data_IF_398050123010
#
_entry.id   IF_398050123010
#
_cell.length_a   1.000
_cell.length_b   1.000
_cell.length_c   1.000
_cell.angle_alpha   90.00
_cell.angle_beta   90.00
_cell.angle_gamma   90.00
#
_symmetry.space_group_name_H-M   'P 1'
#
loop_
_entity.id
_entity.type
_entity.pdbx_description
1 polymer ?
#
# COMPACT_ATOMS: atom_id res chain seq x y z
N UNK A 1 -22.85 5.33 -64.38
CA UNK A 1 -23.96 5.17 -65.66
C UNK A 1 -25.48 4.75 -64.74
N UNK A 2 -25.96 5.94 -64.26
CA UNK A 2 -27.44 6.65 -65.49
C UNK A 2 -28.44 5.25 -64.65
N UNK A 3 -29.45 6.02 -64.42
CA UNK A 3 -30.30 6.91 -64.96
C UNK A 3 -31.85 6.91 -63.28
N UNK A 4 -31.77 7.57 -62.55
CA UNK A 4 -32.48 9.36 -63.03
C UNK A 4 -33.56 8.91 -63.71
N UNK A 5 -35.13 9.20 -63.18
CA UNK A 5 -36.39 9.36 -64.22
C UNK A 5 -36.82 10.47 -63.24
N UNK A 6 -36.88 11.24 -63.24
CA UNK A 6 -38.06 12.35 -63.09
C UNK A 6 -39.36 11.94 -63.56
N UNK A 7 -40.83 12.52 -63.88
CA UNK A 7 -41.03 13.69 -63.39
C UNK A 7 -42.55 13.46 -63.95
N UNK A 8 -43.83 14.23 -62.58
CA UNK A 8 -44.60 14.89 -63.37
C UNK A 8 -46.00 15.65 -62.25
N UNK A 9 -46.02 16.82 -62.22
CA UNK A 9 -47.25 18.00 -61.78
C UNK A 9 -48.45 16.96 -62.27
N UNK A 10 -49.56 17.46 -61.35
CA UNK A 10 -50.88 18.06 -61.91
C UNK A 10 -51.28 18.71 -60.96
N UNK A 11 -51.86 20.03 -60.99
CA UNK A 11 -52.50 21.21 -60.06
C UNK A 11 -54.07 21.14 -60.21
N UNK A 12 -55.08 21.44 -59.84
CA UNK A 12 -56.61 21.80 -59.79
C UNK A 12 -56.89 22.27 -58.53
N UNK A 13 -57.21 23.36 -58.26
CA UNK A 13 -58.54 24.41 -58.02
C UNK A 13 -59.38 23.76 -57.02
N UNK A 14 -59.38 24.79 -55.60
CA UNK A 14 -60.10 25.84 -55.27
C UNK A 14 -61.75 25.63 -54.68
N UNK A 15 -61.36 25.97 -53.39
CA UNK A 15 -62.47 26.43 -52.64
C UNK A 15 -62.21 26.04 -51.10
N UNK A 16 -62.32 27.35 -50.38
CA UNK A 16 -62.61 28.64 -49.78
C UNK A 16 -63.41 28.39 -49.16
N UNK A 17 -63.02 27.83 -47.90
CA UNK A 17 -64.46 28.68 -46.24
C UNK A 17 -63.18 29.19 -45.15
N UNK A 18 -63.47 30.14 -44.55
CA UNK A 18 -62.78 30.83 -43.47
C UNK A 18 -63.93 30.46 -42.53
N UNK A 19 -63.01 30.17 -41.60
CA UNK A 19 -63.39 29.49 -39.73
C UNK A 19 -62.18 29.73 -38.54
N UNK A 20 -62.47 30.74 -37.86
CA UNK A 20 -61.46 30.98 -36.63
C UNK A 20 -60.66 31.05 -36.42
N UNK A 21 -59.69 31.31 -35.93
CA UNK A 21 -58.01 31.29 -34.71
C UNK A 21 -58.60 31.39 -33.81
N UNK A 22 -58.75 29.84 -32.98
CA UNK A 22 -58.84 29.92 -31.36
C UNK A 22 -57.49 30.21 -30.99
N UNK A 23 -56.83 30.43 -30.12
CA UNK A 23 -55.94 31.02 -29.44
C UNK A 23 -55.38 29.94 -28.78
N UNK A 24 -54.72 28.87 -29.10
CA UNK A 24 -53.78 28.08 -28.28
C UNK A 24 -52.66 28.20 -26.96
N UNK A 25 -53.67 28.55 -25.64
CA UNK A 25 -53.03 28.52 -24.38
C UNK A 25 -51.78 27.39 -24.69
N UNK A 26 -50.52 27.88 -25.07
CA UNK A 26 -49.56 27.54 -24.81
C UNK A 26 -48.85 27.13 -22.97
N UNK A 27 -49.48 26.54 -22.22
CA UNK A 27 -48.96 26.21 -21.17
C UNK A 27 -47.64 25.70 -21.45
N UNK A 28 -46.78 26.54 -20.99
CA UNK A 28 -45.15 26.11 -20.94
C UNK A 28 -45.58 25.32 -19.08
N UNK A 29 -45.13 24.08 -19.26
CA UNK A 29 -44.80 23.30 -18.56
C UNK A 29 -43.51 23.40 -18.67
N UNK A 30 -43.06 24.64 -17.36
CA UNK A 30 -41.80 24.27 -16.72
C UNK A 30 -41.68 23.06 -16.23
N UNK A 31 -41.10 21.59 -16.97
CA UNK A 31 -40.46 20.71 -16.14
C UNK A 31 -39.08 21.33 -15.75
N UNK A 32 -39.63 21.62 -14.33
CA UNK A 32 -38.56 21.57 -13.45
C UNK A 32 -37.97 19.98 -13.21
N UNK A 33 -36.91 20.41 -13.82
CA UNK A 33 -35.44 18.90 -13.64
C UNK A 33 -35.49 19.52 -11.85
N UNK A 34 -36.51 18.70 -11.24
CA UNK A 34 -36.11 18.52 -10.09
C UNK A 34 -34.05 17.21 -10.00
N UNK A 35 -33.13 17.86 -9.31
CA UNK A 35 -32.16 17.51 -9.30
C UNK A 35 -32.10 16.36 -8.95
N UNK A 36 -32.31 15.34 -9.05
CA UNK A 36 -32.02 13.71 -8.34
C UNK A 36 -30.81 14.39 -6.93
N UNK A 37 -30.97 13.73 -5.87
CA UNK A 37 -30.56 14.23 -4.85
C UNK A 37 -29.18 13.44 -5.30
N UNK A 38 -28.12 13.96 -5.45
CA UNK A 38 -26.36 13.60 -5.28
C UNK A 38 -26.61 12.35 -4.35
N UNK A 39 -26.24 11.38 -4.91
CA UNK A 39 -26.50 10.72 -3.68
C UNK A 39 -25.12 10.52 -3.14
N UNK A 40 -24.99 11.38 -2.29
CA UNK A 40 -23.18 10.78 -1.89
C UNK A 40 -22.52 9.63 -1.66
N UNK A 41 -22.08 8.71 -2.51
CA UNK A 41 -21.43 7.69 -2.52
C UNK A 41 -20.43 7.86 -1.22
N UNK A 42 -20.76 6.43 -0.06
CA UNK A 42 -19.82 6.39 0.76
C UNK A 42 -18.34 6.57 0.32
N UNK A 43 -17.15 7.07 1.05
CA UNK A 43 -16.08 7.03 0.89
C UNK A 43 -15.78 5.77 1.08
N UNK A 44 -14.53 5.02 0.76
CA UNK A 44 -14.02 3.87 0.96
C UNK A 44 -13.45 3.56 2.63
N UNK A 45 -13.64 2.88 3.10
CA UNK A 45 -13.65 2.60 4.82
C UNK A 45 -12.52 3.01 4.95
N UNK A 46 -11.44 1.99 3.92
CA UNK A 46 -10.09 1.93 4.41
C UNK A 46 -8.86 3.04 4.65
N UNK A 47 -9.67 4.34 3.98
CA UNK A 47 -9.11 5.60 3.81
C UNK A 47 -9.27 6.19 5.04
N UNK A 48 -10.26 6.07 5.99
CA UNK A 48 -9.72 6.46 7.42
C UNK A 48 -8.97 5.55 8.11
N UNK A 49 -8.37 4.89 7.73
CA UNK A 49 -6.49 3.79 8.10
C UNK A 49 -5.71 4.31 7.93
N UNK A 50 -5.50 4.72 6.43
CA UNK A 50 -4.69 5.96 5.89
C UNK A 50 -4.49 7.45 6.61
N UNK A 51 -5.63 7.93 6.90
CA UNK A 51 -5.62 9.17 7.53
C UNK A 51 -5.32 8.90 9.15
N UNK A 52 -5.31 8.02 9.25
CA UNK A 52 -4.90 7.78 11.15
C UNK A 52 -3.30 7.59 10.87
N UNK A 53 -2.59 6.56 9.98
CA UNK A 53 -1.59 6.21 10.13
C UNK A 53 -0.44 7.53 9.25
N UNK A 54 -0.88 8.53 8.88
CA UNK A 54 -0.23 9.33 7.65
C UNK A 54 -0.70 10.84 8.38
N UNK A 55 -1.20 11.03 9.45
CA UNK A 55 -1.57 12.60 10.00
C UNK A 55 -1.20 13.66 9.85
N UNK A 56 -0.02 13.53 8.66
CA UNK A 56 0.66 14.81 8.20
C UNK A 56 0.38 15.00 6.58
N UNK A 57 -0.46 13.79 6.27
CA UNK A 57 -0.98 14.09 4.86
C UNK A 57 -2.63 14.52 5.24
N UNK A 58 -2.90 15.32 3.69
CA UNK A 58 -4.40 15.69 3.74
C UNK A 58 -4.66 14.55 2.91
N UNK A 59 -5.93 13.73 2.40
CA UNK A 59 -6.52 12.64 1.56
C UNK A 59 -7.83 13.68 1.20
N UNK A 60 -8.19 14.02 0.00
CA UNK A 60 -9.28 14.36 -0.27
C UNK A 60 -9.62 13.79 -1.90
N UNK A 61 -11.34 13.02 -1.17
CA UNK A 61 -11.55 12.33 -1.61
C UNK A 61 -13.08 13.07 -2.56
N UNK A 62 -12.90 12.43 -3.70
CA UNK A 62 -14.32 12.31 -4.65
C UNK A 62 -14.53 11.40 -5.30
N UNK A 63 -15.67 10.91 -5.75
CA UNK A 63 -16.18 10.04 -6.62
C UNK A 63 -15.98 10.81 -7.75
N UNK A 64 -15.50 10.04 -8.86
CA UNK A 64 -15.46 10.18 -10.56
C UNK A 64 -16.41 9.73 -11.19
N UNK A 65 -17.46 10.26 -11.50
CA UNK A 65 -17.94 9.63 -12.71
C UNK A 65 -18.01 8.95 -13.74
N UNK A 66 -16.83 9.23 -14.66
CA UNK A 66 -16.47 9.17 -15.59
C UNK A 66 -15.48 8.00 -15.35
N UNK A 67 -14.71 7.81 -14.58
CA UNK A 67 -13.58 6.82 -14.20
C UNK A 67 -14.40 5.58 -13.68
N UNK A 68 -15.77 6.10 -12.69
CA UNK A 68 -17.12 5.05 -11.92
C UNK A 68 -16.19 4.66 -10.86
N UNK A 69 -15.24 5.51 -9.97
CA UNK A 69 -14.10 5.47 -8.82
C UNK A 69 -13.92 6.45 -8.30
N UNK A 70 -13.45 6.23 -7.01
CA UNK A 70 -13.22 7.23 -6.08
C UNK A 70 -11.70 7.78 -6.72
N UNK A 71 -12.03 9.23 -6.68
CA UNK A 71 -10.45 9.46 -6.90
C UNK A 71 -9.40 10.12 -5.61
N UNK A 72 -8.84 10.07 -4.90
CA UNK A 72 -8.20 10.16 -4.27
C UNK A 72 -6.67 11.69 -4.29
N UNK A 73 -6.89 12.65 -3.93
CA UNK A 73 -5.77 13.23 -3.72
C UNK A 73 -4.96 13.47 -2.45
N UNK A 74 -3.35 13.20 -2.40
CA UNK A 74 -2.82 13.10 -1.45
C UNK A 74 -1.75 14.35 -1.63
N UNK A 75 -1.91 14.54 -0.13
CA UNK A 75 -0.82 16.43 -0.57
C UNK A 75 -0.07 16.10 1.26
N UNK A 76 0.93 17.26 1.60
CA UNK A 76 1.44 17.30 2.81
C UNK A 76 0.61 18.11 3.60
N UNK A 77 -0.13 18.50 4.58
CA UNK A 77 -0.27 19.61 5.17
C UNK A 77 0.77 20.60 5.70
N UNK A 78 0.61 21.81 5.13
CA UNK A 78 1.38 22.53 5.35
C UNK A 78 2.12 23.05 6.74
N UNK A 79 3.23 22.94 7.18
CA UNK A 79 3.48 23.63 8.28
C UNK A 79 4.08 25.01 7.85
N UNK A 80 3.42 26.21 7.45
CA UNK A 80 3.53 27.26 7.61
C UNK A 80 3.55 27.55 6.03
N UNK A 81 3.77 29.32 5.72
CA UNK A 81 3.49 29.60 4.53
C UNK A 81 3.62 29.69 3.46
N UNK A 82 3.69 28.98 2.24
CA UNK A 82 4.38 29.41 0.79
C UNK A 82 4.96 28.50 -0.16
N UNK A 83 5.04 27.07 0.24
CA UNK A 83 5.44 26.32 -0.96
C UNK A 83 4.17 25.45 -1.50
N UNK A 84 4.99 25.34 -3.17
CA UNK A 84 4.00 24.72 -3.86
C UNK A 84 3.84 23.36 -2.98
N UNK A 85 2.31 22.63 -2.67
CA UNK A 85 2.32 21.48 -2.06
C UNK A 85 2.30 20.37 -3.23
N UNK A 86 2.71 19.52 -3.05
CA UNK A 86 3.42 18.12 -4.05
C UNK A 86 2.29 17.18 -3.86
N UNK A 87 0.94 17.19 -4.78
CA UNK A 87 0.05 16.79 -4.92
C UNK A 87 0.09 15.70 -5.67
N UNK A 88 -0.19 14.39 -5.18
CA UNK A 88 -0.36 13.28 -5.90
C UNK A 88 -2.12 12.53 -5.93
N UNK A 89 -2.46 12.16 -7.50
CA UNK A 89 -3.28 11.94 -7.69
C UNK A 89 -3.81 10.14 -7.70
N UNK A 90 -4.55 9.74 -7.39
CA UNK A 90 -4.94 8.26 -7.24
C UNK A 90 -6.15 8.00 -7.33
N UNK A 91 -6.59 7.06 -7.97
CA UNK A 91 -8.29 6.35 -7.98
C UNK A 91 -8.24 5.07 -7.10
N UNK A 92 -9.00 4.97 -6.28
CA UNK A 92 -9.14 3.70 -5.23
C UNK A 92 -8.87 2.63 -5.81
N UNK A 93 -8.91 2.30 -7.11
CA UNK A 93 -8.88 1.02 -7.53
C UNK A 93 -9.36 -0.43 -7.05
N UNK A 94 -10.67 -0.63 -5.96
CA UNK A 94 -10.72 -1.52 -5.11
C UNK A 94 -9.49 -2.32 -3.86
N UNK A 95 -9.14 -1.02 -3.44
CA UNK A 95 -7.95 -0.95 -2.48
C UNK A 95 -6.80 -0.52 -2.90
N UNK A 96 -6.30 -0.75 -4.32
CA UNK A 96 -4.60 -0.76 -4.53
C UNK A 96 -4.33 0.87 -5.20
N UNK A 97 -4.75 1.87 -4.73
CA UNK A 97 -4.48 3.33 -4.76
C UNK A 97 -3.72 3.50 -6.16
N UNK A 98 -3.99 3.36 -7.16
CA UNK A 98 -3.27 3.34 -8.76
C UNK A 98 -3.27 4.68 -8.85
N UNK A 99 -1.76 5.46 -9.72
CA UNK A 99 -2.15 6.90 -10.43
C UNK A 99 -3.21 6.63 -11.83
N UNK A 100 -3.66 7.44 -12.02
CA UNK A 100 -4.45 7.08 -13.87
C UNK A 100 -3.86 6.00 -14.66
N UNK A 101 -2.99 6.48 -14.82
CA UNK A 101 -2.49 6.08 -15.99
C UNK A 101 -2.18 4.46 -15.67
N UNK A 102 -2.29 3.81 -14.60
CA UNK A 102 -2.14 2.47 -13.88
C UNK A 102 -3.62 1.95 -14.13
N UNK A 103 -4.64 2.66 -14.28
CA UNK A 103 -5.78 2.13 -13.83
C UNK A 103 -6.27 0.74 -15.16
N UNK A 104 -5.54 0.76 -16.23
CA UNK A 104 -5.80 0.07 -17.29
C UNK A 104 -5.50 -1.34 -17.13
N UNK A 105 -4.79 -1.79 -16.20
CA UNK A 105 -3.77 -2.98 -15.27
C UNK A 105 -4.06 -3.03 -13.76
N UNK A 106 -5.53 -2.67 -13.40
CA UNK A 106 -5.48 -2.81 -12.23
C UNK A 106 -5.29 -4.57 -11.54
N UNK A 107 -5.67 -5.76 -12.19
CA UNK A 107 -5.81 -6.68 -11.95
C UNK A 107 -4.53 -7.48 -11.30
N UNK A 108 -3.12 -6.68 -11.99
CA UNK A 108 -1.78 -6.88 -11.93
C UNK A 108 -1.58 -6.80 -10.69
N UNK A 109 -2.04 -5.69 -9.96
CA UNK A 109 -1.29 -4.74 -8.75
C UNK A 109 -2.30 -5.62 -7.32
N UNK A 110 -1.45 -5.87 -6.30
CA UNK A 110 -1.98 -6.41 -4.88
C UNK A 110 -2.81 -4.83 -4.22
N UNK A 111 -3.58 -5.09 -3.22
CA UNK A 111 -4.34 -4.31 -2.63
C UNK A 111 -2.66 -3.42 -1.57
N UNK A 112 -3.26 -2.22 -1.53
CA UNK A 112 -2.31 -1.28 -0.86
C UNK A 112 -2.02 -1.84 0.80
N UNK A 113 -3.33 -2.06 1.42
CA UNK A 113 -3.65 -2.56 2.76
C UNK A 113 -3.88 -4.30 2.35
N UNK A 114 -3.39 -4.98 3.51
CA UNK A 114 -3.24 -6.46 3.90
C UNK A 114 -3.63 -6.75 5.02
N UNK A 115 -4.33 -7.55 5.96
CA UNK A 115 -4.33 -8.24 7.15
C UNK A 115 -3.06 -8.75 7.37
N UNK A 116 -2.23 -7.79 8.28
CA UNK A 116 -0.92 -8.27 8.88
C UNK A 116 -1.37 -9.34 10.09
N UNK A 117 -0.62 -10.49 9.97
CA UNK A 117 -0.96 -11.47 10.74
C UNK A 117 -0.71 -11.14 12.20
N UNK A 118 -1.52 -11.17 13.01
CA UNK A 118 -1.79 -11.23 14.55
C UNK A 118 -0.54 -11.94 14.74
N UNK A 119 -0.82 -13.55 15.10
CA UNK A 119 0.36 -14.39 15.48
C UNK A 119 1.63 -14.48 14.79
N UNK A 120 3.25 -15.30 15.08
CA UNK A 120 3.41 -15.97 14.09
C UNK A 120 3.04 -17.33 13.73
N UNK A 121 3.13 -17.15 12.01
CA UNK A 121 1.87 -18.33 11.49
C UNK A 121 2.84 -20.08 12.17
N UNK A 122 2.31 -20.90 12.91
CA UNK A 122 3.13 -22.06 13.01
C UNK A 122 3.25 -22.87 12.01
N UNK A 123 4.56 -23.72 11.70
CA UNK A 123 4.72 -24.29 9.96
C UNK A 123 4.10 -25.47 10.34
N UNK A 124 4.13 -26.25 11.88
CA UNK A 124 3.19 -27.66 12.07
C UNK A 124 1.85 -27.25 11.84
N UNK A 125 1.17 -26.07 11.59
CA UNK A 125 -0.37 -26.12 11.47
C UNK A 125 -0.70 -25.97 9.98
N UNK A 126 0.86 -26.08 8.73
CA UNK A 126 0.88 -26.02 7.28
C UNK A 126 -0.33 -27.05 7.31
N UNK A 127 -1.13 -27.15 6.23
CA UNK A 127 -1.87 -27.92 5.61
C UNK A 127 -1.00 -28.32 4.21
N UNK A 128 -1.27 -29.39 3.84
CA UNK A 128 -0.93 -29.48 2.13
C UNK A 128 -1.02 -28.43 1.26
N UNK A 129 -2.12 -27.63 0.95
CA UNK A 129 -2.79 -26.90 0.27
C UNK A 129 -1.63 -25.47 1.01
N UNK A 130 -1.91 -25.64 1.83
CA UNK A 130 -0.97 -24.72 2.18
C UNK A 130 0.67 -24.33 2.08
N UNK A 131 1.16 -25.30 1.77
CA UNK A 131 2.69 -26.08 0.97
C UNK A 131 2.51 -26.08 -0.09
N UNK A 132 1.53 -26.01 -1.11
CA UNK A 132 1.58 -25.72 -2.63
C UNK A 132 1.16 -24.49 -2.77
N UNK A 133 0.71 -23.51 -2.14
CA UNK A 133 0.31 -21.94 -2.20
C UNK A 133 1.47 -21.46 -1.98
N UNK A 134 2.32 -21.57 -0.81
CA UNK A 134 3.78 -21.11 -0.53
C UNK A 134 4.76 -21.72 -1.26
N UNK A 135 4.91 -22.59 -1.91
CA UNK A 135 5.46 -22.84 -3.16
C UNK A 135 5.40 -22.70 -4.23
N UNK A 136 4.08 -22.58 -4.77
CA UNK A 136 4.01 -21.70 -6.19
C UNK A 136 3.88 -20.04 -5.99
N UNK A 137 3.71 -19.55 -4.61
CA UNK A 137 4.28 -18.24 -4.30
C UNK A 137 5.30 -17.72 -4.34
N UNK A 138 6.39 -18.70 -3.68
CA UNK A 138 7.89 -18.09 -3.45
C UNK A 138 8.66 -18.86 -4.85
N UNK A 139 7.88 -19.45 -6.06
CA UNK A 139 8.41 -19.91 -7.48
C UNK A 139 9.04 -18.56 -8.18
N UNK A 140 10.23 -18.75 -8.63
CA UNK A 140 11.04 -17.74 -9.59
C UNK A 140 10.36 -16.89 -10.38
N UNK A 141 9.53 -17.86 -11.44
CA UNK A 141 8.23 -17.75 -12.36
C UNK A 141 7.19 -16.71 -11.59
N UNK A 142 6.44 -17.31 -10.56
CA UNK A 142 5.29 -16.18 -10.04
C UNK A 142 6.13 -14.81 -9.81
N UNK A 143 7.26 -14.96 -8.53
CA UNK A 143 7.21 -14.03 -8.15
C UNK A 143 8.08 -12.79 -8.81
N UNK A 144 8.50 -13.31 -10.25
CA UNK A 144 8.96 -12.02 -11.37
C UNK A 144 7.53 -11.59 -12.24
N UNK A 145 6.35 -12.38 -12.01
CA UNK A 145 5.12 -12.10 -13.17
C UNK A 145 4.09 -10.86 -11.99
N UNK A 146 4.59 -10.81 -11.11
CA UNK A 146 3.70 -10.45 -10.13
C UNK A 146 3.95 -9.10 -9.79
N UNK A 147 3.40 -7.86 -9.59
CA UNK A 147 3.72 -6.39 -9.65
C UNK A 147 3.55 -6.22 -8.00
N UNK A 148 2.45 -7.01 -8.01
CA UNK A 148 2.26 -6.97 -6.03
C UNK A 148 1.85 -5.25 -6.16
N UNK A 149 2.13 -4.94 -4.67
CA UNK A 149 1.27 -3.74 -4.20
C UNK A 149 2.27 -2.33 -5.40
N UNK A 150 1.49 -1.85 -5.48
CA UNK A 150 2.07 -0.14 -6.55
C UNK A 150 2.83 0.50 -5.62
N UNK A 151 3.85 0.84 -6.22
CA UNK A 151 4.59 1.79 -5.10
C UNK A 151 4.68 3.11 -5.32
N UNK A 152 3.60 3.75 -6.10
CA UNK A 152 3.26 5.02 -6.47
C UNK A 152 2.66 5.91 -5.13
N UNK A 153 2.48 5.60 -4.33
CA UNK A 153 1.56 5.58 -3.00
C UNK A 153 2.57 6.34 -2.04
N UNK A 154 3.40 5.26 -1.67
CA UNK A 154 5.04 5.38 -0.85
C UNK A 154 5.41 6.52 -1.88
N UNK A 155 6.20 6.67 -3.00
CA UNK A 155 6.40 7.85 -3.80
C UNK A 155 6.23 8.92 -3.17
N UNK A 156 4.81 9.36 -3.09
CA UNK A 156 3.52 10.22 -3.22
C UNK A 156 3.95 10.97 -1.38
N UNK A 157 3.96 9.75 -0.73
CA UNK A 157 4.13 9.92 0.64
C UNK A 157 5.74 10.38 1.20
N UNK A 158 6.47 9.51 0.81
CA UNK A 158 7.87 9.62 1.15
C UNK A 158 8.82 10.32 0.41
N UNK A 159 8.53 11.10 -0.58
CA UNK A 159 9.12 11.96 -1.79
C UNK A 159 10.17 10.78 -2.28
N UNK A 160 10.08 9.44 -3.04
CA UNK A 160 10.81 8.89 -3.31
C UNK A 160 10.59 8.34 -4.42
N UNK A 161 10.14 8.86 -5.20
CA UNK A 161 9.84 8.44 -6.88
C UNK A 161 11.13 8.03 -7.57
N UNK A 162 12.07 9.13 -6.92
CA UNK A 162 13.78 8.58 -7.56
C UNK A 162 14.36 8.44 -6.58
N UNK A 163 15.44 7.96 -7.08
CA UNK A 163 16.60 7.75 -5.99
C UNK A 163 17.71 9.30 -5.31
N UNK A 164 17.38 9.89 -6.37
CA UNK A 164 17.85 11.38 -6.22
C UNK A 164 17.03 12.10 -5.51
N UNK A 165 15.64 12.12 -5.74
CA UNK A 165 14.50 12.74 -4.36
C UNK A 165 14.71 11.93 -2.76
N UNK A 166 14.46 10.82 -3.29
CA UNK A 166 14.92 9.97 -1.65
C UNK A 166 15.90 10.41 -0.86
N UNK A 167 17.52 10.53 -1.62
CA UNK A 167 18.42 10.23 -0.91
C UNK A 167 18.55 12.10 -0.27
N UNK A 168 17.84 13.05 -0.55
CA UNK A 168 17.93 14.56 0.09
C UNK A 168 17.50 13.73 1.35
N UNK A 169 16.45 13.18 1.83
CA UNK A 169 15.49 12.60 3.19
C UNK A 169 16.24 11.59 4.32
N UNK A 170 17.31 11.10 3.10
CA UNK A 170 18.28 9.48 3.76
C UNK A 170 18.95 10.65 5.11
N UNK A 171 19.21 10.43 6.33
CA UNK A 171 20.16 10.89 6.72
C UNK A 171 20.52 9.62 8.20
N UNK A 172 21.59 9.72 8.71
CA UNK A 172 22.59 8.86 9.37
C UNK A 172 21.28 9.14 11.08
N UNK A 173 21.14 7.64 11.38
CA UNK A 173 20.71 7.41 12.36
C UNK A 173 21.26 6.42 13.74
N UNK A 174 21.13 6.38 14.42
CA UNK A 174 21.75 5.54 15.50
C UNK A 174 20.20 4.57 15.95
N UNK A 175 20.18 3.49 16.23
CA UNK A 175 19.66 2.28 16.78
C UNK A 175 20.14 1.34 17.45
N UNK A 176 19.98 1.33 18.78
CA UNK A 176 20.57 0.06 19.82
C UNK A 176 21.71 0.00 19.61
N UNK A 177 22.35 1.27 19.52
CA UNK A 177 23.97 1.49 19.41
C UNK A 177 24.69 1.48 18.12
N UNK A 178 23.75 1.07 16.94
CA UNK A 178 24.60 0.62 15.74
C UNK A 178 24.06 1.97 14.74
N UNK A 179 24.57 2.48 13.97
CA UNK A 179 24.72 3.35 13.12
C UNK A 179 24.37 3.20 11.61
N UNK A 180 22.98 3.45 10.88
CA UNK A 180 22.98 3.07 9.93
C UNK A 180 22.13 4.56 8.83
N UNK A 181 21.95 4.31 8.10
CA UNK A 181 21.01 5.29 6.86
C UNK A 181 19.48 5.07 7.04
N UNK A 182 18.95 6.17 7.52
CA UNK A 182 16.70 6.01 6.76
C UNK A 182 16.34 7.39 6.71
N UNK A 183 15.40 7.44 6.11
CA UNK A 183 14.50 8.12 6.08
C UNK A 183 13.98 9.16 7.33
N UNK A 184 14.24 9.70 7.26
CA UNK A 184 13.77 11.21 8.11
C UNK A 184 12.46 10.97 8.47
N UNK A 185 11.91 10.46 8.05
CA UNK A 185 9.96 9.90 8.76
C UNK A 185 10.22 9.09 9.56
N UNK A 186 11.18 8.26 9.78
CA UNK A 186 10.90 6.97 10.73
C UNK A 186 12.29 7.70 11.79
N UNK A 187 12.43 8.27 12.04
CA UNK A 187 13.17 8.75 13.12
C UNK A 187 12.57 8.62 14.62
N UNK A 188 11.53 9.39 14.49
CA UNK A 188 11.00 9.46 15.54
C UNK A 188 10.15 8.18 16.26
N UNK A 189 9.59 6.80 15.03
CA UNK A 189 8.54 5.73 15.54
C UNK A 189 10.10 5.07 15.82
N UNK A 190 11.38 5.25 15.19
CA UNK A 190 12.51 4.29 15.69
C UNK A 190 12.99 5.12 17.29
N UNK A 191 12.68 6.21 17.37
CA UNK A 191 13.50 6.34 18.50
C UNK A 191 12.36 6.41 19.93
N UNK A 192 11.10 5.65 19.52
CA UNK A 192 10.13 5.81 20.46
C UNK A 192 10.02 3.62 20.59
N UNK A 193 10.35 3.07 19.83
CA UNK A 193 10.89 1.77 19.61
C UNK A 193 12.24 1.68 20.50
N UNK A 194 13.14 2.24 20.26
CA UNK A 194 14.40 1.80 20.76
C UNK A 194 14.29 2.64 22.18
N UNK A 195 13.45 2.94 22.96
CA UNK A 195 13.58 4.02 24.34
C UNK A 195 12.48 2.52 25.22
N UNK A 196 11.03 2.16 24.16
CA UNK A 196 10.69 0.84 24.69
C UNK A 196 11.60 -0.45 24.96
N UNK A 197 12.08 -0.62 24.03
CA UNK A 197 13.28 -2.04 23.93
C UNK A 197 14.27 -1.70 25.23
N UNK A 198 14.93 -0.87 25.29
CA UNK A 198 15.74 0.17 26.27
C UNK A 198 14.92 -0.18 28.00
N UNK A 199 13.91 0.11 27.77
CA UNK A 199 13.17 0.02 29.06
C UNK A 199 12.53 -1.55 29.60
N UNK A 200 12.26 -2.38 28.36
CA UNK A 200 12.23 -3.97 28.59
C UNK A 200 13.59 -4.50 29.02
N UNK A 201 15.03 -4.25 28.41
CA UNK A 201 16.05 -4.82 28.67
C UNK A 201 16.90 -5.04 29.80
N UNK A 202 16.15 -3.82 30.88
CA UNK A 202 16.23 -3.54 32.44
C UNK A 202 15.82 -4.68 33.28
N UNK A 203 15.08 -5.52 33.03
CA UNK A 203 14.32 -6.41 33.68
C UNK A 203 13.86 -7.45 32.67
N UNK A 204 14.22 -7.77 31.69
CA UNK A 204 13.68 -9.14 30.95
C UNK A 204 15.06 -9.29 30.64
N UNK A 205 15.63 -10.61 30.55
CA UNK A 205 16.91 -11.14 30.45
C UNK A 205 17.04 -11.45 28.61
N UNK A 206 16.18 -11.75 27.84
CA UNK A 206 16.04 -12.35 26.60
C UNK A 206 15.90 -10.71 26.03
N UNK A 207 15.46 -9.74 26.21
CA UNK A 207 15.51 -8.54 25.28
C UNK A 207 16.94 -8.13 26.10
N UNK A 208 17.19 -8.14 27.21
CA UNK A 208 18.89 -7.66 27.02
C UNK A 208 19.88 -8.53 26.46
N UNK A 209 19.67 -9.89 26.58
CA UNK A 209 20.47 -10.04 25.19
C UNK A 209 20.44 -10.30 23.96
N UNK A 210 19.38 -10.12 23.40
CA UNK A 210 19.04 -9.27 22.28
C UNK A 210 19.93 -8.26 21.42
N UNK A 211 19.70 -7.31 22.57
CA UNK A 211 20.27 -5.80 22.54
C UNK A 211 21.58 -6.02 22.89
N UNK A 212 22.34 -7.04 23.58
CA UNK A 212 23.80 -6.98 23.64
C UNK A 212 24.62 -7.65 22.62
N UNK A 213 23.54 -8.78 21.98
CA UNK A 213 24.03 -9.39 20.64
C UNK A 213 23.82 -8.86 19.12
N UNK A 214 23.00 -7.67 19.32
CA UNK A 214 22.90 -7.33 17.81
C UNK A 214 24.17 -6.48 17.69
N UNK A 215 24.63 -7.00 16.26
CA UNK A 215 25.63 -6.44 15.60
C UNK A 215 25.78 -5.47 14.82
N UNK A 216 24.74 -5.25 13.62
CA UNK A 216 24.39 -4.21 12.77
C UNK A 216 23.11 -4.01 12.70
N UNK A 217 22.70 -2.91 11.88
CA UNK A 217 21.57 -2.62 12.03
C UNK A 217 21.52 -2.43 10.19
N UNK A 218 21.05 -2.46 9.47
CA UNK A 218 21.14 -1.83 7.82
C UNK A 218 19.78 -1.84 7.44
N UNK A 219 19.75 -0.31 6.96
CA UNK A 219 18.50 0.60 6.55
C UNK A 219 18.50 0.60 4.98
N UNK A 220 18.76 1.86 4.89
CA UNK A 220 18.57 2.71 3.42
C UNK A 220 19.98 1.61 2.55
N UNK A 221 19.06 1.32 1.34
CA UNK A 221 19.67 0.52 0.07
C UNK A 221 18.45 0.43 -1.11
N UNK A 222 19.85 1.43 -2.20
CA UNK A 222 18.30 1.88 -3.20
C UNK A 222 19.01 0.59 -4.10
N UNK A 223 17.71 -0.67 -4.28
CA UNK A 223 17.75 -1.71 -4.91
C UNK A 223 15.99 -2.17 -5.18
N UNK A 224 16.50 -2.98 -6.23
CA UNK A 224 15.17 -4.36 -6.58
C UNK A 224 15.12 -4.86 -5.79
N UNK A 225 14.17 -5.88 -5.78
CA UNK A 225 13.90 -6.97 -4.60
C UNK A 225 14.84 -8.14 -5.51
N UNK A 226 15.39 -9.07 -5.27
CA UNK A 226 16.66 -9.99 -6.16
C UNK A 226 16.09 -10.77 -7.12
N UNK A 227 14.58 -11.03 -7.00
CA UNK A 227 13.05 -12.24 -7.13
C UNK A 227 11.52 -11.66 -7.63
N UNK A 228 11.88 -9.89 -7.81
CA UNK A 228 10.36 -9.45 -8.00
C UNK A 228 10.87 -7.78 -8.77
N UNK A 229 10.05 -7.93 -10.01
CA UNK A 229 10.58 -6.41 -10.54
C UNK A 229 9.93 -4.91 -9.87
N UNK A 230 9.98 -4.95 -8.37
CA UNK A 230 10.01 -4.27 -7.76
C UNK A 230 10.61 -3.76 -6.68
N UNK A 231 10.36 -2.05 -6.25
CA UNK A 231 12.04 -1.56 -5.45
C UNK A 231 11.65 -2.28 -3.87
N UNK A 232 12.57 -2.36 -3.25
CA UNK A 232 12.65 -2.85 -2.27
C UNK A 232 11.97 -1.92 -0.90
N UNK A 233 11.39 -1.67 0.08
CA UNK A 233 11.29 -0.89 1.14
C UNK A 233 12.50 0.17 1.52
N UNK A 234 13.67 -0.85 1.51
CA UNK A 234 15.02 -0.61 1.48
C UNK A 234 15.34 1.32 0.90
N UNK A 235 15.09 0.31 0.30
CA UNK A 235 15.50 1.97 -1.06
C UNK A 235 14.46 3.04 -0.51
N UNK A 236 13.32 3.23 0.03
CA UNK A 236 13.03 4.11 0.62
C UNK A 236 13.13 4.79 2.08
N UNK A 237 14.21 3.74 2.58
CA UNK A 237 14.88 4.06 4.08
C UNK A 237 13.70 3.99 4.90
N UNK A 238 12.99 3.30 4.52
CA UNK A 238 11.88 3.32 5.59
C UNK A 238 11.59 1.55 6.31
N UNK A 239 12.63 0.71 5.73
CA UNK A 239 13.23 -0.33 6.63
C UNK A 239 14.22 -0.65 7.20
N UNK A 240 14.98 -1.18 8.15
CA UNK A 240 15.55 -2.13 9.37
C UNK A 240 15.88 -3.36 9.30
N UNK A 241 16.92 -4.27 8.64
CA UNK A 241 17.18 -5.46 9.02
C UNK A 241 18.23 -5.17 10.24
N UNK A 242 17.60 -6.14 11.55
CA UNK A 242 18.69 -6.06 12.71
C UNK A 242 19.04 -7.55 12.59
N UNK A 243 20.59 -7.34 12.55
CA UNK A 243 21.48 -8.59 12.88
C UNK A 243 21.98 -8.63 13.60
N UNK A 244 22.13 -10.44 14.40
CA UNK A 244 23.00 -10.62 15.23
C UNK A 244 24.08 -10.94 15.41
N UNK A 245 25.13 -10.34 15.90
CA UNK A 245 26.99 -11.15 15.85
C UNK A 245 26.84 -12.39 15.36
N UNK A 246 25.49 -13.25 15.24
CA UNK A 246 25.33 -14.48 15.05
C UNK A 246 24.30 -15.38 15.37
N UNK A 247 23.84 -16.22 14.41
CA UNK A 247 22.11 -17.19 14.68
C UNK A 247 22.64 -18.28 14.88
N UNK A 248 23.53 -18.91 15.26
CA UNK A 248 24.33 -19.88 15.75
C UNK A 248 23.69 -20.94 14.29
N UNK A 249 23.21 -22.02 14.76
CA UNK A 249 22.98 -23.35 14.14
C UNK A 249 21.12 -22.62 13.26
N UNK A 250 20.59 -21.43 14.16
CA UNK A 250 19.50 -21.38 13.37
C UNK A 250 19.45 -20.65 12.08
N UNK A 251 18.34 -20.42 11.33
CA UNK A 251 17.60 -19.63 10.39
C UNK A 251 17.37 -18.02 10.38
N UNK A 252 18.17 -17.38 9.66
CA UNK A 252 17.30 -15.82 9.79
C UNK A 252 16.04 -15.46 8.21
N UNK A 253 16.29 -16.20 7.30
CA UNK A 253 16.32 -15.86 6.27
C UNK A 253 15.62 -16.55 5.03
N UNK A 254 14.44 -16.90 4.50
CA UNK A 254 13.63 -18.01 3.96
C UNK A 254 14.79 -18.71 2.81
N UNK A 255 14.75 -17.47 1.98
CA UNK A 255 15.72 -18.05 0.63
C UNK A 255 16.92 -18.63 1.15
N UNK A 256 17.99 -18.19 1.94
CA UNK A 256 19.33 -18.99 2.18
C UNK A 256 19.05 -19.95 2.36
N UNK A 257 17.61 -20.49 3.36
CA UNK A 257 17.30 -21.84 4.23
C UNK A 257 16.87 -22.64 2.65
N UNK A 258 16.26 -22.26 1.64
CA UNK A 258 15.73 -22.95 0.29
C UNK A 258 16.69 -23.09 -0.22
N UNK A 259 17.74 -22.71 -0.31
CA UNK A 259 19.07 -23.09 -1.17
C UNK A 259 19.58 -24.25 -0.37
N UNK A 260 19.66 -24.35 0.71
CA UNK A 260 20.23 -25.69 1.51
C UNK A 260 19.06 -26.36 1.65
N UNK A 261 17.99 -26.51 1.36
CA UNK A 261 16.46 -27.35 2.14
C UNK A 261 15.74 -26.71 0.77
N UNK A 262 15.21 -27.12 -0.32
CA UNK A 262 14.38 -26.80 -1.55
C UNK A 262 13.11 -26.68 -0.85
N UNK A 263 12.63 -28.02 0.06
CA UNK A 263 11.49 -28.82 0.29
C UNK A 263 11.35 -28.84 1.13
N UNK A 264 12.34 -28.31 2.31
CA UNK A 264 11.66 -28.54 3.88
C UNK A 264 11.96 -26.88 4.35
N UNK A 265 12.02 -25.84 4.09
CA UNK A 265 12.16 -23.95 4.09
C UNK A 265 11.13 -24.06 5.04
N UNK A 266 9.86 -24.37 4.05
CA UNK A 266 8.14 -23.77 4.37
C UNK A 266 7.92 -24.36 5.48
N UNK A 267 8.55 -25.51 5.94
CA UNK A 267 7.71 -26.28 7.48
C UNK A 267 9.08 -25.92 8.25
N UNK A 268 10.01 -25.59 8.23
CA UNK A 268 11.02 -25.14 9.42
C UNK A 268 10.45 -24.69 10.21
N UNK A 269 10.81 -25.96 11.59
CA UNK A 269 9.98 -24.79 12.64
C UNK A 269 10.79 -23.96 13.27
N UNK A 270 9.58 -23.30 14.48
CA UNK A 270 10.13 -21.69 14.72
C UNK A 270 11.22 -21.71 15.57
N UNK A 271 11.58 -23.06 16.43
CA UNK A 271 12.91 -23.12 17.31
C UNK A 271 14.26 -22.96 16.48
N UNK A 272 13.94 -23.47 15.75
CA UNK A 272 14.98 -23.65 14.53
C UNK A 272 15.76 -21.92 13.51
N UNK A 273 14.35 -21.40 14.08
CA UNK A 273 14.55 -19.81 13.42
C UNK A 273 15.05 -18.85 14.56
N UNK A 274 15.97 -17.95 13.79
CA UNK A 274 16.17 -16.37 14.78
C UNK A 274 15.41 -15.66 14.97
N UNK A 275 14.64 -15.37 15.91
CA UNK A 275 13.62 -14.47 15.83
C UNK A 275 13.96 -13.30 16.72
N UNK A 276 13.71 -12.13 16.94
CA UNK A 276 14.10 -11.28 17.93
C UNK A 276 12.68 -11.61 19.18
N UNK A 277 13.04 -11.44 20.32
CA UNK A 277 12.49 -11.53 21.24
C UNK A 277 10.78 -11.04 21.15
N UNK A 278 10.04 -11.58 20.98
CA UNK A 278 8.51 -11.24 21.17
C UNK A 278 8.04 -9.46 21.69
N UNK A 279 8.59 -9.31 22.51
CA UNK A 279 8.33 -7.72 23.06
C UNK A 279 9.08 -7.09 22.52
N UNK A 280 9.97 -7.65 21.90
CA UNK A 280 10.93 -6.66 20.49
C UNK A 280 10.22 -6.47 19.74
N UNK A 281 9.58 -7.66 18.89
CA UNK A 281 8.78 -7.12 17.81
C UNK A 281 7.35 -6.26 18.16
N UNK A 282 6.93 -6.74 19.33
CA UNK A 282 5.72 -5.75 20.07
C UNK A 282 6.50 -4.36 20.12
N UNK A 283 7.25 -3.53 20.03
CA UNK A 283 7.44 -2.68 20.59
C UNK A 283 7.74 -2.01 18.85
N UNK A 284 8.25 -3.15 17.87
CA UNK A 284 8.22 -2.13 16.50
C UNK A 284 6.51 -1.98 15.76
N UNK A 285 5.68 -3.23 16.52
CA UNK A 285 4.62 -2.78 16.15
C UNK A 285 3.41 -1.95 16.38
N UNK A 286 3.82 -1.52 17.84
CA UNK A 286 3.53 -0.47 18.18
C UNK A 286 3.81 1.17 18.01
N UNK A 287 4.85 1.03 17.35
CA UNK A 287 4.93 2.36 16.48
C UNK A 287 4.94 2.15 14.94
N UNK A 288 4.20 1.02 14.68
CA UNK A 288 3.54 1.54 13.44
C UNK A 288 4.78 0.41 12.35
N UNK A 289 5.66 -0.29 12.55
CA UNK A 289 6.52 -1.36 11.76
C UNK A 289 5.70 -2.66 11.81
N UNK A 290 5.61 -3.48 10.80
CA UNK A 290 5.56 -5.03 10.62
C UNK A 290 7.12 -5.98 10.26
N UNK A 291 6.85 -7.16 10.83
CA UNK A 291 7.95 -7.80 10.99
C UNK A 291 7.56 -9.32 9.77
N UNK A 292 8.93 -9.16 9.35
CA UNK A 292 9.01 -10.20 7.96
C UNK A 292 9.06 -11.62 8.38
N UNK A 293 9.17 -11.69 9.79
CA UNK A 293 9.10 -12.90 10.39
C UNK A 293 7.53 -13.66 10.34
N UNK A 294 6.29 -12.72 10.26
CA UNK A 294 5.34 -13.04 10.58
C UNK A 294 4.97 -13.42 9.09
N UNK A 295 5.39 -13.18 7.78
CA UNK A 295 4.66 -13.55 6.53
C UNK A 295 5.17 -15.01 6.36
N UNK A 296 4.19 -15.15 5.24
CA UNK A 296 4.42 -16.83 5.09
C UNK A 296 6.48 -17.05 4.07
N UNK A 297 6.37 -16.17 3.35
CA UNK A 297 8.15 -15.90 3.21
C UNK A 297 9.01 -15.21 4.28
N UNK A 298 9.16 -15.65 5.39
CA UNK A 298 9.82 -15.39 6.59
C UNK A 298 10.78 -14.48 6.26
N UNK A 299 11.52 -13.25 6.69
CA UNK A 299 12.14 -12.88 6.47
C UNK A 299 12.56 -12.16 8.34
N UNK A 300 13.16 -12.61 9.12
CA UNK A 300 13.43 -12.35 10.41
C UNK A 300 14.28 -11.69 10.80
N UNK A 301 14.96 -10.82 10.09
CA UNK A 301 15.88 -9.80 10.26
C UNK A 301 14.70 -8.32 10.26
N UNK A 302 14.23 -8.10 9.20
CA UNK A 302 13.80 -7.34 8.67
C UNK A 302 12.90 -6.88 9.21
N UNK A 303 12.28 -5.54 9.35
CA UNK A 303 11.25 -4.65 9.91
C UNK A 303 10.89 -3.62 8.56
N UNK A 304 9.79 -3.61 8.76
CA UNK A 304 9.49 -2.40 7.66
C UNK A 304 8.44 -1.52 8.19
N UNK A 305 8.95 -0.10 8.16
CA UNK A 305 7.53 0.75 8.61
C UNK A 305 6.33 1.01 7.76
N UNK A 306 4.87 0.25 8.02
CA UNK A 306 3.66 0.16 7.63
C UNK A 306 2.78 0.82 8.47
N UNK A 307 2.59 1.80 9.25
CA UNK A 307 1.71 2.32 9.86
C UNK A 307 -0.01 2.01 9.49
N UNK A 308 -0.01 1.77 8.03
CA UNK A 308 -1.22 1.68 7.41
C UNK A 308 -1.72 0.52 7.47
N UNK A 309 -1.24 -0.75 8.12
CA UNK A 309 -1.46 -1.63 8.03
C UNK A 309 -1.46 -2.42 9.56
N UNK A 310 -1.05 -1.53 10.39
CA UNK A 310 -0.93 -1.78 11.69
C UNK A 310 -2.34 -1.25 12.18
N UNK A 311 -2.90 0.08 11.80
CA UNK A 311 -4.21 0.68 11.49
C UNK A 311 -4.77 -0.58 11.17
N UNK A 312 -5.19 -0.75 9.44
CA UNK A 312 -5.78 -1.54 9.01
C UNK A 312 -5.91 -2.89 9.93
N UNK A 313 -5.17 -3.54 10.61
CA UNK A 313 -5.43 -4.37 10.86
C UNK A 313 -6.03 -4.40 12.38
N UNK A 314 -5.78 -3.40 12.95
CA UNK A 314 -6.26 -3.60 14.63
C UNK A 314 -7.88 -3.42 14.40
N UNK A 315 -8.40 -2.71 13.52
CA UNK A 315 -9.74 -2.27 13.34
C UNK A 315 -10.60 -3.69 12.40
N UNK A 316 -9.89 -4.40 11.75
CA UNK A 316 -10.53 -5.48 11.11
C UNK A 316 -10.33 -6.49 12.30
N UNK A 317 -9.71 -6.55 12.99
CA UNK A 317 -9.86 -7.65 14.61
C UNK A 317 -11.03 -7.67 15.68
N UNK A 318 -11.53 -6.27 15.49
CA UNK A 318 -12.38 -5.65 16.16
C UNK A 318 -13.89 -6.00 15.48
#
# INVERSE_FOLDING_TARGET
>A
MNKMFTEKKALCRLCGLCAPIVPALFLCFAVTLAALPFESRAEPGELAFLRSAYPDLAFNCVYDDEQKDFKIEVARKASGSGGTRHKAVFYWAGGKMLPPEKLGDKESYWNLMYAYAKDIPDPARFSQEDIRRLRNFSSAENRLRQAGVSLDFFDAVYDSATRRSTETHIKRVSFLGKYTNAHEWIFAPLARVEAKIGKLAKTDAEVKDFVDNVSRGDGYNWREIADRASRSFHSYGIAIDILPRGWGQKNIYWAWRRDIDPDGWMTLPLDKRWMPPLKVIQAFESEGFIWGGKWPIWDNMHFEYRPELIEYTRRMSE
#
